data_IF_139749681650
#
_entry.id   IF_139749681650
#
_cell.length_a   1.000
_cell.length_b   1.000
_cell.length_c   1.000
_cell.angle_alpha   90.00
_cell.angle_beta   90.00
_cell.angle_gamma   90.00
#
_symmetry.space_group_name_H-M   'P 1'
#
loop_
_entity.id
_entity.type
_entity.pdbx_description
1 polymer ?
#
# COMPACT_ATOMS: atom_id res chain seq x y z
N UNK A 1 10.47 3.09 7.35
CA UNK A 1 9.18 3.84 6.53
C UNK A 1 9.24 4.37 5.43
N UNK A 2 11.17 5.08 4.99
CA UNK A 2 11.55 5.47 4.13
C UNK A 2 11.72 4.12 2.78
N UNK A 3 12.19 2.86 3.80
CA UNK A 3 12.52 1.87 2.73
C UNK A 3 11.08 1.26 2.39
N UNK A 4 9.85 1.35 3.00
CA UNK A 4 9.06 1.13 2.11
C UNK A 4 8.58 1.32 1.06
N UNK A 5 8.84 2.79 1.03
CA UNK A 5 8.55 3.53 -0.50
C UNK A 5 9.48 2.90 -1.90
N UNK A 6 11.05 2.98 -1.20
CA UNK A 6 11.87 2.53 -1.98
C UNK A 6 11.51 0.97 -2.46
N UNK A 7 11.02 0.33 -1.76
CA UNK A 7 10.18 -1.11 -1.96
C UNK A 7 8.94 -1.23 -3.01
N UNK A 8 8.56 -0.41 -2.54
CA UNK A 8 7.18 -0.21 -4.16
C UNK A 8 7.87 0.12 -5.14
N UNK A 9 8.60 0.98 -5.22
CA UNK A 9 9.57 1.36 -6.68
C UNK A 9 9.96 0.56 -7.21
N UNK A 10 10.94 -0.34 -6.35
CA UNK A 10 11.79 -1.37 -6.42
C UNK A 10 10.69 -2.60 -7.12
N UNK A 11 9.78 -2.69 -6.47
CA UNK A 11 8.70 -3.56 -6.88
C UNK A 11 8.23 -3.72 -8.13
N UNK A 12 7.93 -2.63 -8.42
CA UNK A 12 7.16 -2.42 -9.62
C UNK A 12 7.85 -2.00 -10.66
N UNK A 13 9.14 -2.07 -10.54
CA UNK A 13 10.33 -2.15 -11.59
C UNK A 13 10.57 -3.24 -12.13
N UNK A 14 10.75 -4.12 -10.96
CA UNK A 14 10.87 -5.82 -10.98
C UNK A 14 10.15 -6.66 -11.81
N UNK A 15 8.66 -6.02 -11.05
CA UNK A 15 7.42 -6.48 -11.69
C UNK A 15 7.42 -6.19 -13.59
N UNK A 16 7.55 -5.13 -13.96
CA UNK A 16 7.39 -4.59 -15.31
C UNK A 16 8.60 -5.53 -16.21
N UNK A 17 9.66 -5.77 -15.67
CA UNK A 17 10.84 -6.58 -16.08
C UNK A 17 10.56 -7.82 -15.98
N UNK A 18 9.50 -8.41 -15.20
CA UNK A 18 9.30 -9.61 -15.26
C UNK A 18 8.29 -9.89 -16.67
N UNK A 19 7.41 -8.69 -16.58
CA UNK A 19 6.32 -8.79 -17.89
C UNK A 19 6.75 -8.45 -19.10
N UNK A 20 8.16 -7.35 -18.96
CA UNK A 20 8.46 -7.47 -20.54
C UNK A 20 9.03 -8.75 -20.68
N UNK A 21 9.88 -9.54 -20.13
CA UNK A 21 10.39 -10.86 -20.76
C UNK A 21 9.43 -11.61 -21.14
N UNK A 22 8.08 -11.42 -20.76
CA UNK A 22 7.02 -12.57 -21.23
C UNK A 22 5.87 -12.13 -22.36
N UNK A 23 6.80 -11.01 -23.14
CA UNK A 23 5.43 -10.30 -23.68
C UNK A 23 3.96 -9.47 -23.02
N UNK A 24 4.39 -9.78 -21.99
CA UNK A 24 2.88 -9.01 -21.24
C UNK A 24 3.00 -7.83 -20.51
N UNK A 25 3.51 -6.85 -21.42
CA UNK A 25 3.73 -5.32 -20.49
C UNK A 25 2.38 -4.64 -20.32
N UNK A 26 1.25 -4.89 -20.20
CA UNK A 26 -0.04 -4.51 -19.67
C UNK A 26 -0.18 -5.32 -18.58
N UNK A 27 0.18 -6.33 -18.56
CA UNK A 27 -0.48 -7.51 -17.44
C UNK A 27 0.43 -6.66 -16.01
N UNK A 28 1.80 -5.96 -16.33
CA UNK A 28 2.58 -5.87 -15.55
C UNK A 28 1.48 -4.18 -14.66
N UNK A 29 1.16 -3.68 -15.77
CA UNK A 29 0.62 -1.99 -14.87
C UNK A 29 -0.82 -3.11 -14.15
N UNK A 30 -1.45 -3.83 -14.83
CA UNK A 30 -3.16 -4.14 -14.33
C UNK A 30 -2.63 -4.95 -13.00
N UNK A 31 -1.87 -5.60 -12.87
CA UNK A 31 -1.09 -6.55 -11.38
C UNK A 31 -0.47 -5.50 -10.49
N UNK A 32 0.42 -4.46 -11.17
CA UNK A 32 0.75 -3.26 -10.18
C UNK A 32 -0.64 -2.14 -9.81
N UNK A 33 -1.52 -1.82 -10.61
CA UNK A 33 -2.74 -1.44 -10.06
C UNK A 33 -3.47 -2.10 -9.34
N UNK A 34 -3.96 -3.45 -9.23
CA UNK A 34 -4.05 -3.74 -8.23
C UNK A 34 -3.03 -4.49 -6.92
N UNK A 35 -2.25 -3.96 -6.65
CA UNK A 35 -1.79 -4.01 -5.53
C UNK A 35 -1.54 -2.70 -4.93
N UNK A 36 -1.53 -1.99 -5.85
CA UNK A 36 -1.14 -0.73 -5.23
C UNK A 36 -3.32 0.16 -4.78
N UNK A 37 -3.94 -0.35 -5.69
CA UNK A 37 -5.66 0.02 -5.10
C UNK A 37 -5.84 -0.84 -3.42
N UNK A 38 -5.38 -2.46 -4.07
CA UNK A 38 -5.65 -3.24 -2.79
C UNK A 38 -5.24 -2.77 -1.65
N UNK A 39 -3.68 -2.62 -1.45
CA UNK A 39 -3.01 -1.84 -0.61
C UNK A 39 -3.08 -0.95 -0.09
N UNK A 40 -3.79 0.04 -0.79
CA UNK A 40 -3.99 1.70 -0.11
C UNK A 40 -5.73 1.09 0.64
N UNK A 41 -6.52 0.37 0.19
CA UNK A 41 -7.67 0.01 1.10
C UNK A 41 -7.28 -0.58 1.86
N UNK A 42 -6.80 -1.89 2.40
CA UNK A 42 -6.27 -2.46 3.40
C UNK A 42 -5.04 -1.22 4.43
N UNK A 43 -4.51 -0.59 3.92
CA UNK A 43 -4.12 0.32 4.57
C UNK A 43 -5.54 1.32 5.29
N UNK A 44 -6.07 1.56 4.51
CA UNK A 44 -6.96 2.95 4.89
C UNK A 44 -8.20 2.28 5.86
N UNK A 45 -8.38 1.32 5.87
CA UNK A 45 -8.95 -0.26 7.08
C UNK A 45 -8.38 -0.27 8.56
N UNK A 46 -7.03 -0.39 8.10
CA UNK A 46 -6.54 -0.58 9.27
C UNK A 46 -6.27 0.81 10.05
N UNK A 47 -5.91 1.58 9.23
CA UNK A 47 -5.96 2.93 10.09
C UNK A 47 -7.32 3.27 10.41
N UNK A 48 -8.53 2.93 9.81
CA UNK A 48 -10.01 3.38 10.17
C UNK A 48 -10.31 2.64 11.63
N UNK A 49 -9.76 1.18 11.34
CA UNK A 49 -10.02 0.65 12.68
C UNK A 49 -9.08 1.32 14.01
N UNK A 50 -8.09 1.28 13.63
CA UNK A 50 -7.15 2.42 14.39
C UNK A 50 -7.92 3.81 15.14
N UNK A 51 -8.42 4.07 14.49
CA UNK A 51 -9.02 5.38 14.81
C UNK A 51 -10.50 5.28 15.60
N UNK A 52 -10.95 4.10 15.38
CA UNK A 52 -12.37 3.61 15.85
C UNK A 52 -11.78 3.35 17.05
N UNK A 53 -11.00 2.07 17.50
CA UNK A 53 -10.40 1.33 17.96
C UNK A 53 -10.14 2.53 19.61
N UNK A 54 -8.90 3.67 19.14
CA UNK A 54 -8.77 4.93 19.74
C UNK A 54 -9.87 5.87 20.53
N UNK A 55 -11.20 5.79 20.41
CA UNK A 55 -12.25 6.24 20.39
C UNK A 55 -12.37 5.94 22.24
N UNK A 56 -12.76 4.69 22.13
CA UNK A 56 -13.21 3.94 23.10
C UNK A 56 -12.02 4.34 24.57
N UNK A 57 -13.43 4.75 25.33
CA UNK A 57 -12.71 5.29 27.16
C UNK A 57 -11.94 3.62 27.47
N UNK A 58 -12.32 2.92 27.63
CA UNK A 58 -11.56 1.37 27.79
C UNK A 58 -10.03 1.37 27.80
N UNK A 59 -9.63 1.47 26.18
CA UNK A 59 -8.68 1.31 25.59
C UNK A 59 -7.31 2.17 26.39
N UNK A 60 -7.96 3.72 26.35
CA UNK A 60 -6.80 4.80 27.02
C UNK A 60 -6.06 4.40 28.38
N UNK A 61 -6.55 3.00 29.02
CA UNK A 61 -5.96 3.15 30.43
C UNK A 61 -5.46 1.79 30.33
N UNK A 62 -4.98 1.09 29.65
CA UNK A 62 -3.75 0.21 29.16
C UNK A 62 -3.05 0.07 28.95
N UNK A 63 -1.84 0.30 29.20
CA UNK A 63 -0.34 0.44 29.18
C UNK A 63 -0.05 -0.87 28.08
N UNK A 64 -0.53 -1.85 27.81
CA UNK A 64 0.16 -2.49 26.98
C UNK A 64 -0.58 -2.71 25.55
N UNK A 65 -1.79 -2.38 25.72
CA UNK A 65 -2.40 -2.07 24.06
C UNK A 65 -1.84 -0.57 23.52
N UNK A 66 -0.94 0.07 23.77
CA UNK A 66 -0.44 0.92 23.24
C UNK A 66 0.40 0.67 22.47
N UNK A 67 1.72 -0.54 22.44
CA UNK A 67 2.51 -0.77 21.58
C UNK A 67 1.74 -1.29 20.20
N UNK A 68 0.61 -2.31 20.35
CA UNK A 68 0.13 -2.71 19.49
C UNK A 68 -0.33 -2.18 18.69
N UNK A 69 -0.91 -0.98 18.90
CA UNK A 69 -1.81 -0.05 18.61
C UNK A 69 -0.89 0.94 17.35
N UNK A 70 0.73 1.37 17.84
CA UNK A 70 1.76 1.70 17.39
C UNK A 70 2.15 1.03 16.29
N UNK A 71 2.43 -0.35 16.49
CA UNK A 71 2.60 -1.37 15.42
C UNK A 71 1.17 -1.16 14.44
N UNK A 72 0.65 -1.58 14.26
CA UNK A 72 -1.10 -1.57 13.56
C UNK A 72 -0.85 -0.07 13.10
N UNK A 73 -0.38 0.98 13.18
CA UNK A 73 -0.36 2.12 12.69
C UNK A 73 0.98 2.33 12.00
N UNK A 74 1.90 1.76 12.17
CA UNK A 74 3.25 1.64 11.33
C UNK A 74 3.05 0.66 10.89
N UNK A 75 2.56 -0.38 10.17
CA UNK A 75 2.35 -1.50 9.27
C UNK A 75 1.82 -0.79 8.52
N UNK A 76 0.09 0.06 8.50
CA UNK A 76 -0.48 0.63 7.65
C UNK A 76 0.12 1.76 7.22
N UNK A 77 0.86 2.65 7.51
CA UNK A 77 1.49 3.62 6.97
C UNK A 77 2.47 2.79 5.90
N UNK A 78 3.31 1.83 6.02
CA UNK A 78 4.08 0.57 5.69
C UNK A 78 3.91 0.11 4.25
N UNK A 79 2.16 -0.51 4.26
CA UNK A 79 1.30 -1.18 3.46
C UNK A 79 1.15 0.34 2.88
N UNK A 80 0.42 1.63 3.01
CA UNK A 80 0.45 3.13 2.60
C UNK A 80 1.28 3.40 1.43
N UNK A 81 2.67 2.99 1.54
CA UNK A 81 3.97 3.38 1.47
C UNK A 81 4.42 2.76 0.52
N UNK A 82 3.69 1.46 0.60
CA UNK A 82 4.50 0.56 -0.51
C UNK A 82 3.35 0.44 -1.90
N UNK A 83 2.29 1.07 -1.58
CA UNK A 83 1.27 0.77 -2.48
C UNK A 83 0.66 2.07 -3.08
N UNK A 84 1.31 3.29 -3.01
CA UNK A 84 1.47 4.24 -3.83
C UNK A 84 2.07 4.29 -4.67
N UNK A 85 3.49 3.50 -5.17
CA UNK A 85 3.89 3.80 -6.07
C UNK A 85 3.32 3.06 -7.06
N UNK A 86 3.37 1.99 -6.56
CA UNK A 86 2.11 0.87 -7.86
C UNK A 86 1.54 1.71 -7.99
N UNK A 87 0.15 2.41 -7.46
CA UNK A 87 -0.89 3.04 -7.92
C UNK A 87 -0.53 4.02 -8.85
N UNK A 88 0.40 4.32 -8.46
CA UNK A 88 0.82 6.27 -9.23
C UNK A 88 1.44 5.32 -10.72
N UNK A 89 2.23 4.60 -10.82
CA UNK A 89 2.68 3.44 -11.83
C UNK A 89 1.92 3.39 -12.88
N UNK A 90 0.24 2.26 -12.40
CA UNK A 90 -0.34 1.79 -13.13
C UNK A 90 -1.18 3.21 -13.40
N UNK A 91 -1.55 4.05 -12.35
CA UNK A 91 -2.76 4.98 -12.94
C UNK A 91 -2.11 6.21 -13.99
N UNK A 92 -0.92 6.25 -13.85
CA UNK A 92 -0.27 7.24 -15.23
C UNK A 92 -0.17 6.59 -16.74
N UNK A 93 0.25 5.11 -16.61
CA UNK A 93 -0.49 4.25 -17.63
C UNK A 93 -1.21 4.59 -18.32
N UNK A 94 -2.15 3.90 -17.48
CA UNK A 94 -3.64 4.01 -17.81
C UNK A 94 -4.45 5.32 -18.64
N UNK A 95 -3.44 6.66 -17.52
CA UNK A 95 -4.55 7.43 -17.98
C UNK A 95 -3.96 7.83 -19.41
N UNK A 96 -2.57 7.59 -19.79
CA UNK A 96 -2.16 7.97 -20.73
C UNK A 96 -1.92 7.20 -22.32
N UNK A 97 -2.57 6.20 -21.70
CA UNK A 97 -3.16 4.57 -22.74
C UNK A 97 -4.78 4.89 -23.44
N UNK A 98 -5.62 5.43 -22.64
CA UNK A 98 -7.04 5.28 -22.27
C UNK A 98 -7.61 6.59 -22.94
N UNK A 99 -7.02 7.34 -23.77
CA UNK A 99 -7.05 8.46 -24.89
C UNK A 99 -6.93 8.35 -25.97
#
# INVERSE_FOLDING_TARGET
>A
MTYSFLAGLASAAALQLVMWSIGGLRTGYEISGLLGIGGIIIAGLMLGAFLAASREPAQKSAPDDREGQKNVQRIAVMILLFAVPHFVYAFVYFLNTAA
#
